data_IF_955112134845
#
_entry.id   IF_955112134845
#
_cell.length_a   1.000
_cell.length_b   1.000
_cell.length_c   1.000
_cell.angle_alpha   90.00
_cell.angle_beta   90.00
_cell.angle_gamma   90.00
#
_symmetry.space_group_name_H-M   'P 1'
#
loop_
_entity.id
_entity.type
_entity.pdbx_description
1 polymer ?
#
# COMPACT_ATOMS: atom_id res chain seq x y z
N UNK A 1 3.22 -19.08 -35.77
CA UNK A 1 3.42 -18.48 -34.65
C UNK A 1 2.27 -18.68 -33.36
N UNK A 2 3.15 -19.11 -32.22
CA UNK A 2 2.79 -19.30 -30.69
C UNK A 2 3.03 -17.61 -29.94
N UNK A 3 1.95 -17.37 -29.79
CA UNK A 3 1.90 -16.32 -28.72
C UNK A 3 2.02 -16.73 -27.48
N UNK A 4 3.26 -16.81 -26.99
CA UNK A 4 3.38 -16.73 -25.28
C UNK A 4 2.93 -15.74 -24.69
N UNK A 5 1.74 -15.53 -24.27
CA UNK A 5 0.74 -14.60 -23.63
C UNK A 5 0.79 -14.47 -22.12
N UNK A 6 2.47 -13.98 -21.66
CA UNK A 6 2.90 -14.23 -20.34
C UNK A 6 1.41 -13.95 -18.85
N UNK A 7 1.04 -14.71 -18.23
CA UNK A 7 0.02 -15.30 -17.37
C UNK A 7 -0.31 -14.12 -16.17
N UNK A 8 -0.66 -13.48 -16.14
CA UNK A 8 -1.21 -12.35 -15.07
C UNK A 8 -0.03 -12.63 -13.51
N UNK A 9 0.67 -12.31 -13.07
CA UNK A 9 1.10 -12.77 -11.91
C UNK A 9 0.27 -13.07 -10.46
N UNK A 10 0.60 -13.64 -9.52
CA UNK A 10 -0.60 -14.09 -8.58
C UNK A 10 -1.16 -13.13 -8.08
N UNK A 11 -2.32 -12.48 -7.59
CA UNK A 11 -3.24 -11.82 -7.08
C UNK A 11 -2.18 -11.23 -6.24
N UNK A 12 -2.18 -9.72 -5.65
CA UNK A 12 -1.35 -9.26 -4.64
C UNK A 12 -2.31 -9.38 -3.97
N UNK A 13 -1.42 -10.11 -2.63
CA UNK A 13 -2.01 -9.98 -1.14
C UNK A 13 -2.30 -8.58 -0.49
N UNK A 14 -3.50 -8.41 -0.10
CA UNK A 14 -4.21 -6.72 0.41
C UNK A 14 -3.55 -6.82 1.50
N UNK A 15 -3.40 -7.65 2.27
CA UNK A 15 -3.10 -7.77 3.75
C UNK A 15 -1.31 -7.26 3.47
N UNK A 16 -0.59 -7.98 2.39
CA UNK A 16 0.62 -7.10 2.16
C UNK A 16 0.60 -5.31 1.92
N UNK A 17 -0.34 -5.07 1.12
CA UNK A 17 -0.51 -3.16 1.70
C UNK A 17 -0.62 -2.89 2.39
N UNK A 18 -1.46 -3.94 3.65
CA UNK A 18 -1.83 -3.12 4.83
C UNK A 18 -0.11 -3.23 5.92
N UNK A 19 0.54 -3.86 5.76
CA UNK A 19 1.58 -3.91 6.47
C UNK A 19 2.57 -3.15 5.69
N UNK A 20 2.78 -2.77 4.14
CA UNK A 20 3.60 -1.79 3.62
C UNK A 20 2.99 -0.46 4.15
N UNK A 21 1.97 0.03 4.40
CA UNK A 21 1.46 1.41 5.13
C UNK A 21 1.75 1.38 6.24
N UNK A 22 1.33 0.27 7.25
CA UNK A 22 1.80 0.51 8.68
C UNK A 22 3.53 1.14 8.66
N UNK A 23 4.30 0.03 8.03
CA UNK A 23 5.86 -0.14 8.09
C UNK A 23 5.87 1.76 7.85
N UNK A 24 5.38 2.17 6.59
CA UNK A 24 5.40 4.06 6.44
C UNK A 24 5.39 4.80 7.64
N UNK A 25 4.55 4.17 8.45
CA UNK A 25 4.87 5.40 9.70
C UNK A 25 5.58 5.18 10.48
N UNK A 26 6.34 4.00 10.50
CA UNK A 26 8.00 3.85 11.23
C UNK A 26 8.65 5.19 11.70
N UNK A 27 9.35 5.83 12.84
CA UNK A 27 9.87 6.89 12.99
C UNK A 27 8.87 7.73 12.67
N UNK A 28 7.77 8.38 12.62
CA UNK A 28 7.08 9.58 12.41
C UNK A 28 7.40 10.88 13.26
N UNK A 29 7.51 10.10 14.91
CA UNK A 29 7.88 11.00 15.51
C UNK A 29 9.47 11.66 15.95
N UNK A 30 10.15 11.23 14.89
CA UNK A 30 11.63 11.66 14.85
C UNK A 30 11.61 12.82 13.29
N UNK A 31 10.54 12.95 12.84
CA UNK A 31 10.71 13.73 11.50
C UNK A 31 10.12 15.04 11.87
N UNK A 32 10.37 16.02 11.14
CA UNK A 32 10.05 17.46 11.14
C UNK A 32 8.37 17.24 10.77
N UNK A 33 7.79 18.42 11.28
CA UNK A 33 5.78 18.11 11.02
C UNK A 33 5.86 18.07 9.90
N UNK A 34 6.29 18.82 8.78
CA UNK A 34 6.08 18.88 7.45
C UNK A 34 6.22 17.35 6.66
N UNK A 35 7.13 16.93 7.04
CA UNK A 35 7.83 15.27 6.83
C UNK A 35 6.65 14.39 7.50
N UNK A 36 6.23 14.71 8.68
CA UNK A 36 5.58 13.56 9.54
C UNK A 36 4.28 13.73 8.54
N UNK A 37 3.16 14.86 8.58
CA UNK A 37 1.92 14.73 7.73
C UNK A 37 1.97 14.41 6.59
N UNK A 38 2.91 14.70 5.51
CA UNK A 38 3.15 14.13 4.07
C UNK A 38 3.52 12.98 3.94
N UNK A 39 3.79 12.05 5.26
CA UNK A 39 3.88 10.80 5.44
C UNK A 39 3.02 9.89 5.78
N UNK A 40 2.40 10.64 6.85
CA UNK A 40 0.78 10.01 7.31
C UNK A 40 -0.06 10.62 6.20
N UNK A 41 -0.42 11.31 5.14
CA UNK A 41 -1.30 11.27 3.97
C UNK A 41 -1.03 9.98 3.04
N UNK A 42 0.60 9.76 2.62
CA UNK A 42 0.34 8.68 1.87
C UNK A 42 0.09 7.19 2.65
N UNK A 43 0.18 7.20 3.70
CA UNK A 43 0.21 5.81 4.83
C UNK A 43 -1.34 5.70 4.47
N UNK A 44 -2.04 6.82 4.65
CA UNK A 44 -3.44 6.80 4.97
C UNK A 44 -4.17 6.14 3.66
N UNK A 45 -3.56 7.06 2.52
CA UNK A 45 -4.04 6.59 1.62
C UNK A 45 -3.93 5.07 0.53
N UNK A 46 -2.82 4.68 0.98
CA UNK A 46 -2.64 3.42 0.89
C UNK A 46 -2.87 2.79 1.85
N UNK A 47 -3.52 2.84 2.57
CA UNK A 47 -4.18 1.44 3.70
C UNK A 47 -5.69 2.05 3.12
N UNK A 48 -6.10 2.90 2.69
CA UNK A 48 -7.42 3.21 2.03
C UNK A 48 -7.78 2.09 0.81
N UNK A 49 -6.79 2.22 0.24
CA UNK A 49 -6.47 1.50 -1.20
C UNK A 49 -6.75 0.08 -1.14
N UNK A 50 -5.58 0.01 -0.01
CA UNK A 50 -5.64 -1.53 0.60
C UNK A 50 -6.95 -2.30 0.82
N UNK A 51 -7.70 -1.96 2.39
CA UNK A 51 -8.78 -1.76 2.29
C UNK A 51 -9.87 -1.97 1.43
N UNK A 52 -10.39 -1.30 0.57
CA UNK A 52 -11.48 -1.25 -0.57
C UNK A 52 -11.25 -2.29 -1.41
N UNK A 53 -9.76 -2.68 -1.82
CA UNK A 53 -8.84 -4.26 -2.37
C UNK A 53 -10.04 -5.15 -1.55
N UNK A 54 -10.43 -5.17 -0.38
CA UNK A 54 -10.73 -5.89 0.53
C UNK A 54 -11.97 -6.26 0.50
N UNK A 55 -12.51 -5.05 0.42
CA UNK A 55 -14.00 -5.01 0.84
C UNK A 55 -15.02 -4.55 -0.65
N UNK A 56 -14.39 -5.52 -1.13
CA UNK A 56 -15.28 -6.08 -2.54
C UNK A 56 -16.70 -6.76 -2.09
N UNK A 57 -17.71 -5.88 -1.61
CA UNK A 57 -19.08 -5.79 -2.12
C UNK A 57 -19.80 -5.50 -2.78
#
# INVERSE_FOLDING_TARGET
MSFDVPLPGPPRDPVAGIDDALAGLDGLAQVEVALHVARFDEAHAALTTALASIDKV
#
